data_IF_132147495438
#
_entry.id   IF_132147495438
#
_cell.length_a   1.000
_cell.length_b   1.000
_cell.length_c   1.000
_cell.angle_alpha   90.00
_cell.angle_beta   90.00
_cell.angle_gamma   90.00
#
_symmetry.space_group_name_H-M   'P 1'
#
loop_
_entity.id
_entity.type
_entity.pdbx_description
1 polymer ?
#
# COMPACT_ATOMS: atom_id res chain seq x y z
N UNK A 1 -10.53 11.46 -16.79
CA UNK A 1 -9.53 11.00 -15.51
C UNK A 1 -10.69 9.54 -15.28
N UNK A 2 -9.85 8.35 -15.04
CA UNK A 2 -10.08 6.69 -14.82
C UNK A 2 -9.36 6.26 -13.72
N UNK A 3 -9.98 5.74 -12.87
CA UNK A 3 -9.70 4.95 -11.71
C UNK A 3 -9.94 2.74 -11.96
N UNK A 4 -8.78 2.72 -12.28
CA UNK A 4 -8.52 1.14 -12.61
C UNK A 4 -8.05 0.57 -10.87
N UNK A 5 -8.93 -0.48 -10.06
CA UNK A 5 -9.01 -0.53 -8.92
C UNK A 5 -9.01 -2.54 -8.85
N UNK A 6 -8.31 -2.95 -7.86
CA UNK A 6 -7.96 -4.14 -7.79
C UNK A 6 -8.35 -4.49 -6.23
N UNK A 7 -8.76 -5.33 -5.43
CA UNK A 7 -8.11 -5.81 -3.97
C UNK A 7 -7.82 -7.33 -4.10
N UNK A 8 -6.66 -7.19 -2.82
CA UNK A 8 -5.88 -8.23 -3.13
C UNK A 8 -6.72 -8.98 -1.61
N UNK A 9 -6.45 -9.92 -1.59
CA UNK A 9 -6.49 -10.49 -0.22
C UNK A 9 -5.80 -11.12 0.95
N UNK A 10 -5.56 -10.67 2.02
CA UNK A 10 -4.56 -10.63 2.68
C UNK A 10 -5.27 -11.98 3.79
N UNK A 11 -4.61 -12.52 5.01
CA UNK A 11 -4.59 -13.25 6.03
C UNK A 11 -5.71 -12.39 6.65
N UNK A 12 -5.20 -11.13 7.28
CA UNK A 12 -6.01 -10.31 8.60
C UNK A 12 -5.58 -9.09 7.99
N UNK A 13 -6.41 -8.19 8.62
CA UNK A 13 -6.30 -6.57 8.29
C UNK A 13 -4.85 -5.95 9.19
N UNK A 14 -4.50 -6.86 10.10
CA UNK A 14 -2.98 -6.54 10.79
C UNK A 14 -2.38 -6.54 9.53
N UNK A 15 -2.18 -7.58 8.70
CA UNK A 15 -1.45 -7.74 7.62
C UNK A 15 -1.65 -6.27 6.40
N UNK A 16 -2.97 -6.03 6.42
CA UNK A 16 -2.87 -5.32 4.70
C UNK A 16 -1.99 -3.87 5.56
N UNK A 17 -2.26 -3.47 6.86
CA UNK A 17 -2.08 -2.44 7.54
C UNK A 17 -0.26 -2.69 7.80
N UNK A 18 0.15 -3.34 8.28
CA UNK A 18 1.38 -4.13 7.82
C UNK A 18 2.05 -3.63 6.20
N UNK A 19 1.88 -4.33 5.33
CA UNK A 19 2.06 -4.35 4.21
C UNK A 19 2.04 -3.27 3.59
N UNK A 20 0.84 -1.86 4.19
CA UNK A 20 0.91 -0.78 4.10
C UNK A 20 1.88 0.31 4.17
N UNK A 21 2.47 -0.32 5.35
CA UNK A 21 3.44 0.50 6.17
C UNK A 21 4.70 0.09 5.83
N UNK A 22 4.89 -1.10 5.39
CA UNK A 22 5.94 -1.73 4.20
C UNK A 22 6.57 -1.28 3.15
N UNK A 23 5.60 -0.92 2.68
CA UNK A 23 5.69 -0.60 1.23
C UNK A 23 5.96 1.20 1.43
N UNK A 24 5.80 2.11 2.14
CA UNK A 24 5.68 2.92 2.49
C UNK A 24 7.19 3.66 2.81
N UNK A 25 7.95 2.61 3.03
CA UNK A 25 9.61 2.86 3.21
C UNK A 25 10.22 1.79 2.13
N UNK A 26 9.93 1.39 1.92
CA UNK A 26 10.94 0.00 0.62
C UNK A 26 10.32 0.62 -0.90
N UNK A 27 9.15 1.35 -1.01
CA UNK A 27 8.76 1.35 -2.68
C UNK A 27 9.25 2.60 -3.18
N UNK A 28 9.50 2.65 -4.03
CA UNK A 28 9.99 4.00 -5.00
C UNK A 28 9.43 4.22 -6.36
N UNK A 29 8.50 4.77 -7.02
CA UNK A 29 8.51 5.18 -8.30
C UNK A 29 9.21 6.13 -8.84
N UNK A 30 8.95 6.29 -10.08
CA UNK A 30 9.81 7.79 -10.92
C UNK A 30 9.21 9.21 -10.00
N UNK A 31 8.01 9.18 -9.53
CA UNK A 31 7.72 9.88 -8.42
C UNK A 31 8.20 10.14 -7.42
N UNK A 32 9.64 9.42 -6.90
CA UNK A 32 10.08 8.95 -5.99
C UNK A 32 9.45 8.02 -4.70
N UNK A 33 9.64 8.77 -3.06
CA UNK A 33 9.29 7.76 -2.38
C UNK A 33 7.52 8.05 -2.51
N UNK A 34 6.68 7.07 -1.96
CA UNK A 34 5.26 7.51 -1.80
C UNK A 34 4.71 8.57 -0.48
N UNK A 35 3.60 8.80 -0.31
CA UNK A 35 3.03 9.44 1.02
C UNK A 35 2.03 9.18 1.36
N UNK A 36 2.00 9.07 2.77
CA UNK A 36 0.90 8.53 3.50
C UNK A 36 -0.07 10.11 3.89
N UNK A 37 -1.27 9.91 3.78
CA UNK A 37 -2.65 10.88 4.50
C UNK A 37 -3.26 9.78 4.13
N UNK A 38 -4.43 10.18 6.12
CA UNK A 38 -5.45 9.27 6.08
C UNK A 38 -5.23 7.84 6.42
N UNK A 39 -4.01 7.16 6.59
CA UNK A 39 -4.23 5.65 6.31
C UNK A 39 -4.10 5.20 4.61
N UNK A 40 -3.83 6.17 3.41
CA UNK A 40 -3.94 5.82 2.42
C UNK A 40 -2.17 6.19 1.77
N UNK A 41 -1.71 5.67 1.21
CA UNK A 41 -0.32 5.08 0.62
C UNK A 41 -0.62 5.87 -0.72
N UNK A 42 -0.02 6.88 -1.31
CA UNK A 42 0.34 7.59 -2.47
C UNK A 42 1.76 7.69 -3.31
N UNK A 43 1.04 6.72 -4.33
CA UNK A 43 2.59 7.05 -5.49
C UNK A 43 2.13 8.26 -6.32
N UNK A 44 3.25 9.14 -6.89
CA UNK A 44 2.92 9.89 -7.75
C UNK A 44 1.71 11.02 -7.09
N UNK A 45 1.33 11.22 -5.81
CA UNK A 45 -0.55 11.87 -5.61
C UNK A 45 -0.40 13.70 -6.18
N UNK A 46 0.77 13.72 -6.63
CA UNK A 46 0.57 15.21 -7.35
C UNK A 46 0.98 15.37 -9.06
N UNK A 47 1.27 14.22 -9.53
CA UNK A 47 1.22 13.71 -10.72
C UNK A 47 0.08 13.91 -11.49
N UNK A 48 0.48 14.85 -12.62
CA UNK A 48 -1.15 15.21 -13.36
C UNK A 48 -0.87 13.96 -14.84
N UNK A 49 -0.41 12.76 -14.41
CA UNK A 49 -0.35 11.74 -15.54
C UNK A 49 -0.99 10.76 -14.71
N UNK A 50 -0.14 10.03 -13.86
CA UNK A 50 -0.79 8.74 -12.84
C UNK A 50 -0.66 8.51 -11.64
N UNK A 51 -1.27 8.01 -11.06
CA UNK A 51 -1.43 8.29 -9.31
C UNK A 51 -1.81 6.51 -8.94
N UNK A 52 -0.69 5.66 -8.43
CA UNK A 52 -1.06 5.05 -7.42
C UNK A 52 -1.54 4.95 -5.99
N UNK A 53 -2.97 4.31 -5.42
CA UNK A 53 -3.37 4.38 -4.29
C UNK A 53 -3.43 2.73 -3.58
N UNK A 54 -2.94 2.46 -2.30
CA UNK A 54 -2.87 1.74 -1.78
C UNK A 54 -3.41 1.79 -0.17
N UNK A 55 -4.77 1.03 -0.01
CA UNK A 55 -5.58 1.69 1.66
C UNK A 55 -5.82 0.12 1.73
N UNK A 56 -6.05 0.01 2.90
CA UNK A 56 -6.82 -0.96 3.82
C UNK A 56 -8.68 -0.64 3.40
N UNK A 57 -9.52 -1.44 3.21
CA UNK A 57 -10.89 -1.28 2.49
C UNK A 57 -11.21 -1.48 4.05
N UNK A 58 -11.14 -1.48 5.04
CA UNK A 58 -11.96 -1.90 5.94
C UNK A 58 -11.94 -0.41 6.65
N UNK A 59 -10.97 -0.04 6.99
CA UNK A 59 -10.38 1.35 7.34
C UNK A 59 -11.47 2.57 6.58
N UNK A 60 -10.81 2.58 5.26
CA UNK A 60 -11.33 3.53 4.28
C UNK A 60 -13.24 3.50 4.66
N UNK A 61 -14.19 2.22 4.80
CA UNK A 61 -15.31 2.15 5.01
C UNK A 61 -15.91 2.45 6.73
N UNK A 62 -14.96 2.44 7.39
CA UNK A 62 -14.65 2.83 9.05
C UNK A 62 -14.79 4.22 9.12
N UNK A 63 -14.21 5.03 8.00
CA UNK A 63 -13.86 6.47 8.01
C UNK A 63 -15.27 7.27 7.56
N UNK A 64 -14.86 8.46 8.23
CA UNK A 64 -16.36 9.23 8.12
C UNK A 64 -16.51 9.64 6.53
N UNK A 65 -15.81 9.53 5.30
CA UNK A 65 -15.85 9.83 3.97
C UNK A 65 -15.89 8.43 3.23
N UNK A 66 -15.89 7.34 4.15
CA UNK A 66 -15.88 6.47 3.28
C UNK A 66 -16.92 5.27 3.91
N UNK A 67 -17.95 5.74 4.26
CA UNK A 67 -19.11 5.03 5.34
C UNK A 67 -20.02 4.61 3.85
N UNK A 68 -20.28 3.29 3.89
CA UNK A 68 -21.49 2.32 3.11
C UNK A 68 -22.87 3.03 3.19
N UNK A 69 -23.78 3.53 1.89
CA UNK A 69 -24.80 3.83 1.89
C UNK A 69 -25.56 2.90 2.66
N UNK A 70 -26.55 3.40 3.11
CA UNK A 70 -27.52 2.69 4.28
C UNK A 70 -27.96 1.56 3.45
N UNK A 71 -28.40 1.23 1.91
CA UNK A 71 -28.89 0.16 1.40
C UNK A 71 -27.70 -0.75 1.15
N UNK A 72 -26.85 -0.69 1.79
CA UNK A 72 -25.20 -1.65 1.58
C UNK A 72 -24.88 -2.21 2.90
N UNK A 73 -25.18 -1.48 3.83
CA UNK A 73 -25.06 -1.98 4.99
C UNK A 73 -25.35 -2.86 5.86
N UNK A 74 -24.75 -4.12 6.78
CA UNK A 74 -25.29 -5.19 6.96
C UNK A 74 -25.27 -6.25 6.12
N UNK A 75 -24.95 -6.28 4.48
CA UNK A 75 -25.01 -7.19 3.50
C UNK A 75 -23.74 -8.38 3.68
N UNK A 76 -22.77 -7.63 4.92
CA UNK A 76 -21.55 -8.05 5.06
C UNK A 76 -20.64 -7.63 3.78
N UNK A 77 -20.66 -6.88 3.76
CA UNK A 77 -19.51 -5.92 2.73
C UNK A 77 -18.04 -5.81 3.67
N UNK A 78 -18.52 -5.08 4.66
CA UNK A 78 -17.41 -4.54 6.25
C UNK A 78 -16.51 -5.96 6.31
N UNK A 79 -17.63 -6.73 6.44
CA UNK A 79 -16.62 -8.21 6.97
C UNK A 79 -16.27 -8.68 5.75
N UNK A 80 -16.27 -8.82 4.47
CA UNK A 80 -15.86 -9.04 3.46
C UNK A 80 -14.25 -8.20 3.28
N UNK A 81 -14.60 -7.19 3.55
CA UNK A 81 -13.66 -5.74 3.33
C UNK A 81 -12.33 -6.02 4.56
N UNK A 82 -12.66 -6.73 5.49
CA UNK A 82 -11.90 -6.52 6.69
C UNK A 82 -10.23 -6.87 6.25
N UNK A 83 -10.27 -7.95 5.29
CA UNK A 83 -8.42 -8.19 5.17
C UNK A 83 -8.04 -7.87 3.69
N UNK A 84 -9.06 -6.70 3.12
CA UNK A 84 -8.80 -6.53 1.66
C UNK A 84 -7.79 -5.37 1.96
N UNK A 85 -6.71 -5.44 0.72
CA UNK A 85 -5.92 -5.08 0.62
C UNK A 85 -6.34 -4.05 -1.06
N UNK A 86 -6.89 -2.42 -1.18
CA UNK A 86 -7.73 -1.81 -2.02
C UNK A 86 -6.00 -1.33 -2.83
N UNK A 87 -6.22 -1.30 -4.28
CA UNK A 87 -5.19 -0.77 -5.22
C UNK A 87 -5.64 -0.23 -6.36
N UNK A 88 -5.50 0.91 -6.31
CA UNK A 88 -6.12 1.71 -7.28
C UNK A 88 -5.24 2.29 -8.01
N UNK A 89 -5.06 2.52 -9.51
CA UNK A 89 -4.58 3.67 -10.71
C UNK A 89 -5.11 4.13 -10.93
N UNK A 90 -4.54 5.57 -10.99
CA UNK A 90 -5.48 6.33 -11.54
C UNK A 90 -4.86 7.50 -12.53
N UNK A 91 -5.82 7.54 -13.52
CA UNK A 91 -5.02 7.78 -14.98
C UNK A 91 -5.79 9.24 -15.18
N UNK A 92 -4.95 10.27 -15.54
CA UNK A 92 -5.68 11.37 -15.99
C UNK A 92 -5.55 11.74 -17.79
N UNK A 93 -6.14 12.56 -17.93
CA UNK A 93 -6.46 12.58 -19.65
C UNK A 93 -4.91 12.56 -20.43
N UNK A 94 -4.20 13.42 -19.62
CA UNK A 94 -2.72 13.28 -20.90
C UNK A 94 -2.22 11.69 -21.01
N UNK A 95 -2.49 10.98 -19.31
CA UNK A 95 -2.03 9.73 -19.80
C UNK A 95 -3.01 8.49 -20.58
N UNK A 96 -4.25 9.00 -20.75
CA UNK A 96 -4.96 8.18 -21.42
C UNK A 96 -5.25 8.29 -22.89
N UNK A 97 -4.41 9.55 -23.10
CA UNK A 97 -4.17 10.00 -24.77
C UNK A 97 -2.96 9.24 -25.43
N UNK A 98 -1.97 9.14 -24.16
CA UNK A 98 -0.50 8.38 -24.57
C UNK A 98 -0.91 6.91 -24.62
N UNK A 99 -2.26 6.23 -23.90
CA UNK A 99 -2.51 5.29 -23.76
C UNK A 99 -3.51 4.52 -24.75
N UNK A 100 -3.80 5.64 -26.08
CA UNK A 100 -4.76 5.62 -27.04
C UNK A 100 -6.02 5.02 -26.14
N UNK A 101 -6.78 5.20 -24.86
CA UNK A 101 -7.44 5.15 -23.74
C UNK A 101 -8.63 5.71 -24.19
N UNK A 102 -8.83 6.94 -24.69
CA UNK A 102 -10.09 8.16 -24.45
C UNK A 102 -10.99 7.59 -24.86
N UNK A 103 -11.63 6.57 -25.06
CA UNK A 103 -13.08 5.78 -25.45
C UNK A 103 -13.52 4.88 -25.18
N UNK A 104 -14.41 4.58 -24.42
CA UNK A 104 -14.99 3.44 -23.38
C UNK A 104 -15.03 2.12 -24.37
N UNK A 105 -14.59 2.33 -25.12
CA UNK A 105 -14.61 1.02 -26.31
C UNK A 105 -12.73 -0.16 -26.41
N UNK A 106 -12.50 1.15 -26.08
CA UNK A 106 -11.04 0.73 -25.50
C UNK A 106 -10.81 -0.06 -24.54
N UNK A 107 -11.76 0.29 -23.53
CA UNK A 107 -11.39 -0.65 -21.93
C UNK A 107 -12.14 -2.00 -21.85
N UNK A 108 -11.61 -2.41 -22.96
CA UNK A 108 -11.38 -4.53 -22.58
C UNK A 108 -11.23 -4.86 -21.14
N UNK A 109 -11.32 -6.02 -20.59
CA UNK A 109 -11.23 -6.07 -19.36
C UNK A 109 -9.11 -6.62 -19.12
N UNK A 110 -8.85 -7.29 -20.51
CA UNK A 110 -7.55 -7.60 -20.96
C UNK A 110 -6.69 -6.28 -21.27
N UNK A 111 -7.23 -5.27 -21.79
CA UNK A 111 -6.75 -3.91 -22.03
C UNK A 111 -6.45 -2.88 -20.27
N UNK A 112 -7.45 -3.07 -19.58
CA UNK A 112 -7.44 -2.93 -18.01
C UNK A 112 -6.37 -4.02 -17.40
N UNK A 113 -6.43 -5.12 -17.47
CA UNK A 113 -5.59 -5.47 -16.72
C UNK A 113 -3.79 -5.48 -16.94
N UNK A 114 -3.80 -5.71 -18.19
CA UNK A 114 -2.50 -4.98 -18.99
C UNK A 114 -2.27 -3.86 -18.39
N UNK A 115 -2.58 -2.68 -18.56
CA UNK A 115 -2.44 -1.61 -17.94
C UNK A 115 -2.13 -1.75 -16.38
N UNK A 116 -2.98 -1.89 -15.92
CA UNK A 116 -2.78 -2.08 -14.53
C UNK A 116 -1.87 -2.67 -13.59
N UNK A 117 -1.19 -3.50 -14.70
CA UNK A 117 0.00 -4.50 -14.06
C UNK A 117 1.03 -4.06 -14.61
N UNK A 118 1.19 -3.63 -15.74
CA UNK A 118 1.87 -2.12 -16.24
C UNK A 118 2.61 -1.35 -15.21
N UNK A 119 1.77 -0.67 -14.65
CA UNK A 119 1.58 0.45 -13.84
C UNK A 119 2.32 0.10 -12.57
N UNK A 120 1.41 -1.03 -12.41
CA UNK A 120 2.09 -1.86 -10.85
C UNK A 120 3.54 -2.03 -10.90
N UNK A 121 4.14 -2.56 -12.13
CA UNK A 121 5.29 -2.80 -12.42
C UNK A 121 6.27 -1.58 -12.34
N UNK A 122 5.67 -0.49 -12.10
CA UNK A 122 7.04 0.48 -11.79
C UNK A 122 6.69 0.59 -10.64
N UNK A 123 6.38 0.55 -9.66
CA UNK A 123 6.61 0.23 -7.79
C UNK A 123 8.03 -0.65 -7.88
N UNK A 124 9.53 0.40 -7.79
CA UNK A 124 10.04 -0.49 -7.48
C UNK A 124 10.16 -0.60 -5.86
N UNK A 125 10.91 -2.12 -5.72
CA UNK A 125 11.38 -2.22 -4.05
C UNK A 125 12.54 -2.36 -3.88
N UNK A 126 12.69 -1.50 -2.62
CA UNK A 126 14.14 -1.94 -2.33
C UNK A 126 13.87 -2.90 -1.68
N UNK A 127 14.85 -4.07 -1.98
CA UNK A 127 15.50 -5.18 -1.65
C UNK A 127 15.26 -4.93 -0.06
N UNK A 128 14.76 -5.79 1.17
CA UNK A 128 15.40 -6.07 2.08
C UNK A 128 16.38 -5.19 2.37
N UNK A 129 17.04 -4.18 3.07
CA UNK A 129 17.86 -4.01 3.94
C UNK A 129 17.34 -4.47 5.34
N UNK A 130 17.78 -5.60 5.43
CA UNK A 130 17.95 -6.17 6.51
C UNK A 130 19.98 -5.40 6.64
N UNK A 131 19.56 -4.32 7.58
CA UNK A 131 21.09 -3.66 7.59
C UNK A 131 21.62 -5.24 7.94
N UNK A 132 22.61 -5.68 7.20
CA UNK A 132 23.66 -7.24 7.71
C UNK A 132 24.73 -6.08 8.98
N UNK A 133 25.62 -6.86 9.72
CA UNK A 133 26.34 -5.87 10.35
C UNK A 133 27.34 -5.31 9.92
N UNK A 134 27.43 -5.62 8.05
CA UNK A 134 27.82 -4.49 7.43
C UNK A 134 27.06 -3.41 7.28
N UNK A 135 25.65 -2.90 7.03
CA UNK A 135 24.77 -1.90 6.80
C UNK A 135 25.13 -1.24 8.53
N UNK A 136 25.13 -1.81 9.27
CA UNK A 136 25.06 -0.94 10.81
C UNK A 136 26.68 -0.04 10.77
N UNK A 137 27.69 -0.62 10.47
CA UNK A 137 29.13 -0.29 10.50
C UNK A 137 28.86 1.31 9.18
N UNK A 138 27.73 1.08 8.55
CA UNK A 138 28.20 2.39 7.22
C UNK A 138 27.42 3.72 7.94
N UNK A 139 26.60 2.82 8.86
CA UNK A 139 25.62 4.11 9.74
C UNK A 139 26.83 5.40 10.42
N UNK A 140 26.85 6.72 10.81
CA UNK A 140 27.20 6.89 11.55
C UNK A 140 27.37 7.16 12.61
N UNK A 141 28.36 6.60 13.73
CA UNK A 141 28.99 6.56 15.18
C UNK A 141 27.22 7.24 16.06
N UNK A 142 27.24 8.01 15.66
CA UNK A 142 25.71 8.76 16.93
C UNK A 142 24.37 8.16 16.41
N UNK A 143 24.16 7.68 15.09
CA UNK A 143 22.79 6.92 14.52
C UNK A 143 23.06 5.65 15.26
N UNK A 144 24.37 4.76 15.08
CA UNK A 144 24.21 3.74 15.48
C UNK A 144 23.64 3.44 16.92
N UNK A 145 24.04 3.79 17.61
CA UNK A 145 23.14 4.07 19.07
C UNK A 145 21.46 3.74 19.18
N UNK A 146 20.73 4.89 18.62
CA UNK A 146 19.29 5.20 18.37
C UNK A 146 19.09 3.93 17.77
N UNK A 147 19.92 3.53 16.68
CA UNK A 147 19.27 2.35 15.66
C UNK A 147 19.47 1.46 16.62
N UNK A 148 20.68 1.06 17.31
CA UNK A 148 20.63 -0.10 18.09
C UNK A 148 19.36 -0.15 19.25
N UNK A 149 19.05 0.42 19.86
CA UNK A 149 17.93 0.81 20.84
C UNK A 149 16.50 0.74 20.48
N UNK A 150 16.35 1.23 19.08
CA UNK A 150 14.99 1.09 18.00
C UNK A 150 14.92 -0.54 17.89
N UNK A 151 15.90 -1.16 17.08
CA UNK A 151 16.13 -2.78 16.81
C UNK A 151 16.14 -3.77 17.86
N UNK A 152 15.94 -3.13 19.21
CA UNK A 152 15.52 -4.11 20.22
C UNK A 152 14.76 -3.80 20.84
N UNK A 153 13.67 -2.70 20.25
CA UNK A 153 12.59 -2.59 20.35
C UNK A 153 11.96 -1.27 21.82
N UNK A 154 13.06 -0.56 22.12
CA UNK A 154 12.92 0.45 22.71
C UNK A 154 11.94 1.50 21.93
N UNK A 155 11.05 2.35 23.40
CA UNK A 155 10.30 3.70 23.01
C UNK A 155 11.65 4.60 23.21
N UNK A 156 11.96 5.24 21.67
CA UNK A 156 12.58 6.41 21.82
C UNK A 156 12.01 7.54 22.02
N UNK A 157 10.99 7.70 22.07
CA UNK A 157 10.06 8.60 22.20
C UNK A 157 9.89 8.93 23.83
N UNK A 158 10.13 8.36 24.69
CA UNK A 158 10.68 8.28 25.97
C UNK A 158 12.34 7.93 26.66
N UNK A 159 12.83 8.38 25.73
CA UNK A 159 14.44 7.77 25.92
C UNK A 159 15.23 9.17 25.30
N UNK A 160 14.84 10.22 24.60
CA UNK A 160 15.07 11.41 24.49
C UNK A 160 14.40 12.78 24.26
N UNK A 161 14.72 13.70 24.38
CA UNK A 161 14.12 14.71 23.67
C UNK A 161 13.30 14.69 22.40
N UNK A 162 12.19 15.44 22.21
CA UNK A 162 11.22 15.68 21.26
C UNK A 162 12.26 16.05 19.86
N UNK A 163 12.62 17.26 19.92
CA UNK A 163 13.66 17.78 19.02
C UNK A 163 14.77 16.69 18.73
N UNK A 164 15.44 15.74 19.53
CA UNK A 164 16.19 15.06 19.54
C UNK A 164 15.63 14.15 18.33
N UNK A 165 14.22 13.42 18.76
CA UNK A 165 13.98 12.14 18.52
C UNK A 165 13.79 12.19 16.68
N UNK A 166 13.09 13.92 16.25
CA UNK A 166 13.05 14.33 15.20
C UNK A 166 13.63 14.06 14.39
N UNK A 167 15.30 14.95 14.74
CA UNK A 167 16.38 14.89 14.43
C UNK A 167 17.07 13.49 13.71
N UNK A 168 17.06 12.71 14.69
CA UNK A 168 17.60 11.12 14.68
C UNK A 168 16.50 10.70 13.47
N UNK A 169 15.36 10.56 13.73
CA UNK A 169 14.69 10.29 13.00
C UNK A 169 14.76 10.21 11.35
N UNK A 170 14.79 11.74 11.24
CA UNK A 170 15.03 12.27 9.38
C UNK A 170 16.02 11.87 8.49
N UNK A 171 17.64 11.77 9.88
CA UNK A 171 18.92 10.94 9.15
C UNK A 171 18.78 9.74 9.18
N UNK A 172 17.98 9.12 10.38
CA UNK A 172 18.02 7.49 9.88
C UNK A 172 16.78 7.07 8.77
N UNK A 173 16.47 8.09 8.20
CA UNK A 173 15.25 7.80 7.03
C UNK A 173 15.63 8.05 5.99
N UNK A 174 17.36 8.61 6.02
CA UNK A 174 18.23 8.89 4.91
C UNK A 174 18.76 7.57 3.95
N UNK A 175 19.25 6.81 5.14
CA UNK A 175 19.36 5.02 5.80
C UNK A 175 18.29 4.14 5.44
N UNK A 176 16.84 4.51 5.06
CA UNK A 176 15.74 3.80 5.00
C UNK A 176 15.33 3.27 6.29
N UNK A 177 15.69 4.05 7.13
CA UNK A 177 15.44 3.54 8.69
C UNK A 177 14.41 4.33 9.34
N UNK A 178 12.85 3.97 9.74
CA UNK A 178 12.15 4.67 10.30
C UNK A 178 11.85 3.89 11.90
N UNK A 179 12.13 5.07 12.52
CA UNK A 179 11.92 4.70 14.16
C UNK A 179 11.02 5.12 14.59
N UNK A 180 9.57 5.30 13.97
CA UNK A 180 8.41 5.79 14.03
C UNK A 180 7.60 4.36 13.94
N UNK A 181 8.09 2.98 13.48
CA UNK A 181 7.61 1.83 13.48
C UNK A 181 8.40 0.91 14.63
N UNK A 182 7.54 0.30 14.94
CA UNK A 182 8.37 -1.25 15.71
C UNK A 182 9.34 -1.97 14.48
N UNK A 183 10.70 -2.27 15.35
CA UNK A 183 11.46 -2.76 14.24
C UNK A 183 11.06 -4.35 14.29
N UNK A 184 10.96 -4.53 13.12
CA UNK A 184 10.55 -6.07 12.28
C UNK A 184 11.85 -7.02 12.99
N UNK A 185 11.34 -7.63 14.10
CA UNK A 185 12.15 -8.70 15.21
C UNK A 185 11.93 -9.76 14.08
N UNK A 186 12.35 -10.36 13.24
CA UNK A 186 12.78 -11.61 12.12
C UNK A 186 11.82 -12.23 12.94
N UNK A 187 10.80 -12.69 12.80
CA UNK A 187 10.11 -14.07 13.15
C UNK A 187 10.48 -14.80 11.88
N UNK A 188 10.72 -15.34 12.38
CA UNK A 188 11.52 -16.76 11.46
C UNK A 188 10.34 -17.51 10.70
N UNK A 189 8.93 -17.01 10.36
CA UNK A 189 7.66 -17.86 10.16
C UNK A 189 7.03 -16.97 9.39
N UNK A 190 6.69 -16.53 8.12
CA UNK A 190 5.52 -16.14 7.35
C UNK A 190 6.04 -14.86 6.57
N UNK A 191 7.64 -14.25 5.87
CA UNK A 191 7.81 -13.42 5.78
C UNK A 191 7.03 -13.77 3.96
N UNK A 192 5.78 -13.78 3.81
CA UNK A 192 5.04 -13.66 2.53
C UNK A 192 6.06 -12.23 1.87
N UNK A 193 7.03 -12.54 0.63
CA UNK A 193 7.83 -11.75 -0.01
C UNK A 193 6.72 -10.39 -0.49
N UNK A 194 6.86 -9.35 -0.12
CA UNK A 194 6.18 -8.28 -0.62
C UNK A 194 5.27 -8.32 -2.27
N UNK A 195 6.85 -8.75 -2.75
CA UNK A 195 6.71 -9.18 -4.24
C UNK A 195 5.35 -10.15 -4.75
N UNK A 196 5.10 -10.80 -3.96
CA UNK A 196 4.12 -12.01 -3.82
C UNK A 196 2.87 -11.48 -3.76
N UNK A 197 2.59 -10.57 -2.98
CA UNK A 197 1.36 -9.83 -2.62
C UNK A 197 1.08 -9.12 -3.94
N UNK A 198 1.66 -8.36 -4.54
CA UNK A 198 1.53 -7.65 -5.91
C UNK A 198 1.46 -8.41 -6.74
N UNK A 199 1.64 -9.41 -6.57
CA UNK A 199 1.36 -11.20 -7.78
C UNK A 199 0.23 -11.58 -7.53
N UNK A 200 -0.11 -11.60 -6.44
CA UNK A 200 -0.90 -12.47 -6.11
C UNK A 200 -2.49 -12.12 -6.58
N UNK A 201 -3.13 -13.22 -7.10
CA UNK A 201 -4.53 -12.96 -7.57
C UNK A 201 -5.73 -11.92 -7.21
N UNK A 202 -6.46 -10.99 -8.05
CA UNK A 202 -7.30 -10.11 -7.37
C UNK A 202 -8.50 -10.96 -6.77
N UNK A 203 -9.03 -10.68 -5.35
CA UNK A 203 -9.92 -11.00 -4.40
C UNK A 203 -11.19 -11.30 -5.53
N UNK A 204 -11.67 -12.34 -5.85
CA UNK A 204 -12.80 -13.08 -6.40
C UNK A 204 -14.48 -12.34 -5.77
N UNK A 205 -15.37 -12.18 -6.62
CA UNK A 205 -16.62 -11.89 -6.10
C UNK A 205 -17.18 -12.63 -5.06
N UNK A 206 -17.48 -12.51 -3.97
CA UNK A 206 -17.99 -13.35 -3.26
C UNK A 206 -18.93 -14.07 -3.52
N UNK A 207 -19.16 -15.50 -3.71
CA UNK A 207 -20.61 -16.08 -4.05
C UNK A 207 -21.96 -15.28 -3.21
N UNK A 208 -22.09 -14.83 -2.05
CA UNK A 208 -22.99 -13.72 -1.62
C UNK A 208 -23.72 -12.24 -2.30
N UNK A 209 -22.20 -12.10 -2.74
CA UNK A 209 -22.77 -10.90 -3.43
C UNK A 209 -23.70 -10.66 -4.86
N UNK A 210 -23.85 -11.71 -5.35
CA UNK A 210 -24.82 -12.13 -6.19
C UNK A 210 -26.00 -12.54 -5.63
N UNK A 211 -25.91 -13.30 -4.23
CA UNK A 211 -27.04 -13.76 -4.13
C UNK A 211 -27.86 -12.20 -3.74
N UNK A 212 -26.85 -11.37 -3.15
CA UNK A 212 -27.83 -10.06 -2.52
C UNK A 212 -27.97 -9.12 -3.63
N UNK A 213 -27.89 -9.75 -4.78
CA UNK A 213 -27.86 -8.46 -5.97
C UNK A 213 -26.95 -7.10 -5.98
N UNK A 214 -25.87 -7.50 -5.07
CA UNK A 214 -25.08 -6.14 -5.22
C UNK A 214 -24.39 -6.32 -6.42
N UNK A 215 -24.32 -7.15 -7.13
CA UNK A 215 -23.32 -7.56 -8.82
C UNK A 215 -24.42 -7.14 -10.02
N UNK A 216 -23.94 -6.08 -10.70
CA UNK A 216 -24.88 -5.54 -11.92
C UNK A 216 -24.57 -6.87 -12.35
N UNK A 217 -25.76 -7.09 -13.66
CA UNK A 217 -26.39 -8.16 -14.44
C UNK A 217 -25.33 -8.19 -15.68
N UNK A 218 -24.55 -7.06 -15.79
CA UNK A 218 -23.22 -6.95 -17.01
C UNK A 218 -22.12 -7.52 -16.28
N UNK A 219 -21.93 -7.66 -15.31
CA UNK A 219 -20.67 -7.96 -14.71
C UNK A 219 -20.90 -9.60 -14.34
N UNK A 220 -21.41 -10.33 -14.39
CA UNK A 220 -21.89 -11.93 -14.45
C UNK A 220 -20.81 -12.64 -15.99
N UNK A 221 -20.96 -11.85 -16.99
CA UNK A 221 -20.25 -12.37 -17.71
C UNK A 221 -19.03 -12.01 -18.03
N UNK A 222 -18.36 -11.44 -17.37
CA UNK A 222 -16.81 -11.35 -18.07
C UNK A 222 -15.97 -12.30 -16.59
#
# INVERSE_FOLDING_TARGET
MVDINYSFELKTRADVISFIRAMEFKAKTRHGRPTTKGGTLYFGKTSERWAIKLYCKAEEIQSKTGQLPEPLTNKGIELWAENKLRVELRLHGKELEKLELTLGQHFSLEAVQNVFNDYLSRIQMTDQIQLSSEATNNLPNKLVATYTLWNEGHDLRNMMSKATYYRQRKALMEYGINIDLMPCKASTTNVVPMFRILEAKAASIPQWAFSKSLIHPSARTA
#
